data_IF_584501373912
#
_entry.id   IF_584501373912
#
_cell.length_a   1.000
_cell.length_b   1.000
_cell.length_c   1.000
_cell.angle_alpha   90.00
_cell.angle_beta   90.00
_cell.angle_gamma   90.00
#
_symmetry.space_group_name_H-M   'P 1'
#
loop_
_entity.id
_entity.type
_entity.pdbx_description
1 polymer ?
#
# COMPACT_ATOMS: atom_id res chain seq x y z
N UNK A 1 5.37 -17.79 10.03
CA UNK A 1 7.09 -17.50 10.54
C UNK A 1 8.09 -16.43 9.81
N UNK A 2 7.82 -16.24 8.34
CA UNK A 2 8.25 -15.40 7.68
C UNK A 2 7.93 -13.80 7.54
N UNK A 3 6.37 -13.78 8.32
CA UNK A 3 5.80 -12.22 8.66
C UNK A 3 6.35 -11.71 9.82
N UNK A 4 6.81 -12.55 10.98
CA UNK A 4 7.39 -12.07 12.27
C UNK A 4 9.01 -12.02 11.94
N UNK A 5 9.89 -12.64 11.14
CA UNK A 5 10.81 -12.35 10.64
C UNK A 5 11.50 -11.29 10.17
N UNK A 6 10.20 -10.86 8.95
CA UNK A 6 10.42 -9.94 8.63
C UNK A 6 10.94 -8.65 9.58
N UNK A 7 9.32 -8.35 10.49
CA UNK A 7 9.00 -7.44 11.34
C UNK A 7 10.79 -7.56 12.56
N UNK A 8 11.10 -8.21 12.33
CA UNK A 8 12.39 -8.62 13.47
C UNK A 8 13.85 -7.54 12.52
N UNK A 9 13.55 -8.21 11.01
CA UNK A 9 14.47 -7.48 10.09
C UNK A 9 14.15 -6.32 10.28
N UNK A 10 13.11 -5.36 9.87
CA UNK A 10 12.63 -4.07 10.48
C UNK A 10 13.16 -3.59 11.53
N UNK A 11 12.84 -3.91 12.18
CA UNK A 11 13.22 -3.57 13.74
C UNK A 11 15.11 -3.75 13.87
N UNK A 12 15.60 -4.25 13.67
CA UNK A 12 17.07 -3.97 13.34
C UNK A 12 17.86 -3.50 12.09
N UNK A 13 17.01 -2.42 11.32
CA UNK A 13 17.40 -1.29 10.30
C UNK A 13 17.53 -1.95 8.86
N UNK A 14 17.37 -3.30 8.63
CA UNK A 14 17.48 -4.25 7.39
C UNK A 14 16.37 -4.28 6.73
N UNK A 15 16.15 -2.57 6.04
CA UNK A 15 14.97 -2.58 5.58
C UNK A 15 14.61 -3.08 4.23
N UNK A 16 16.06 -3.34 3.88
CA UNK A 16 15.46 -3.79 2.49
C UNK A 16 15.37 -5.46 2.40
N UNK A 17 16.06 -6.59 3.46
CA UNK A 17 15.67 -7.58 3.77
C UNK A 17 14.28 -7.77 4.25
N UNK A 18 13.74 -6.84 5.07
CA UNK A 18 12.43 -6.94 6.08
C UNK A 18 11.29 -6.51 4.46
N UNK A 19 11.49 -6.04 3.46
CA UNK A 19 10.80 -4.96 2.39
C UNK A 19 10.64 -6.73 1.31
N UNK A 20 11.86 -7.62 1.17
CA UNK A 20 11.99 -8.84 0.33
C UNK A 20 10.93 -9.82 0.88
N UNK A 21 10.81 -10.39 2.44
CA UNK A 21 10.30 -11.00 2.75
C UNK A 21 8.40 -10.60 2.71
N UNK A 22 8.83 -9.76 3.64
CA UNK A 22 6.91 -8.93 3.21
C UNK A 22 6.60 -8.99 1.80
N UNK A 23 7.20 -8.75 0.90
CA UNK A 23 6.90 -9.40 -0.75
C UNK A 23 6.74 -10.76 -0.87
N UNK A 24 7.46 -11.80 -0.23
CA UNK A 24 7.20 -13.04 0.04
C UNK A 24 6.13 -13.50 0.57
N UNK A 25 5.78 -13.03 1.98
CA UNK A 25 4.46 -12.86 2.56
C UNK A 25 3.28 -12.59 1.62
N UNK A 26 3.36 -11.41 0.97
CA UNK A 26 2.33 -10.93 -0.32
C UNK A 26 1.84 -11.84 -1.10
N UNK A 27 3.16 -12.58 -1.89
CA UNK A 27 3.27 -13.85 -3.01
C UNK A 27 2.23 -14.94 -2.58
N UNK A 28 2.36 -15.12 -1.04
CA UNK A 28 1.42 -16.72 -0.59
C UNK A 28 0.07 -15.79 -0.19
N UNK A 29 0.15 -15.04 0.35
CA UNK A 29 -1.41 -14.26 0.64
C UNK A 29 -1.76 -12.83 0.13
N UNK A 30 -2.04 -12.39 -1.12
CA UNK A 30 -2.13 -11.31 -1.99
C UNK A 30 -3.04 -10.31 -0.80
N UNK A 31 -4.36 -11.43 -0.05
CA UNK A 31 -5.00 -10.34 0.77
C UNK A 31 -4.93 -10.18 2.13
N UNK A 32 -3.18 -9.89 2.64
CA UNK A 32 -2.68 -9.56 3.76
C UNK A 32 -2.44 -8.16 3.86
N UNK A 33 -3.60 -7.42 4.53
CA UNK A 33 -2.95 -6.08 4.75
C UNK A 33 -2.10 -5.32 5.95
N UNK A 34 -1.68 -6.59 6.52
CA UNK A 34 -0.71 -6.12 8.02
C UNK A 34 0.90 -6.44 6.75
N UNK A 35 0.61 -7.54 5.87
CA UNK A 35 2.09 -7.24 5.29
C UNK A 35 2.37 -6.11 4.04
N UNK A 36 1.56 -5.41 3.73
CA UNK A 36 1.23 -4.11 2.86
C UNK A 36 1.78 -2.94 3.42
N UNK A 37 0.84 -3.20 4.69
CA UNK A 37 1.57 -1.88 5.80
C UNK A 37 2.72 -1.87 6.31
N UNK A 38 3.64 -2.77 6.86
CA UNK A 38 5.04 -3.33 6.96
C UNK A 38 5.80 -2.85 5.72
N UNK A 39 5.50 -3.29 4.71
CA UNK A 39 6.23 -2.91 3.05
C UNK A 39 5.79 -1.52 3.14
N UNK A 40 5.42 -0.93 3.77
CA UNK A 40 5.01 0.22 3.13
C UNK A 40 5.92 1.39 4.41
N UNK A 41 6.15 0.99 5.49
CA UNK A 41 7.11 1.45 6.30
C UNK A 41 8.68 0.70 5.75
N UNK A 42 8.60 -0.27 5.42
CA UNK A 42 9.94 -0.58 4.91
C UNK A 42 10.39 0.68 3.38
N UNK A 43 9.25 0.84 2.67
CA UNK A 43 9.62 1.66 1.63
C UNK A 43 9.93 3.24 2.29
N UNK A 44 9.29 3.45 2.97
CA UNK A 44 9.75 5.13 3.80
C UNK A 44 11.02 5.37 4.48
N UNK A 45 11.30 3.61 4.85
CA UNK A 45 12.66 3.61 5.66
C UNK A 45 13.53 3.71 4.31
N UNK A 46 13.50 3.70 3.37
CA UNK A 46 14.13 3.42 2.14
C UNK A 46 14.16 4.83 1.26
N UNK A 47 13.12 5.78 1.92
CA UNK A 47 12.85 7.01 1.44
C UNK A 47 12.68 6.92 -0.34
N UNK A 48 11.52 5.80 -0.29
CA UNK A 48 10.86 5.51 -1.53
C UNK A 48 9.24 5.75 -1.91
N UNK A 49 9.16 7.14 -1.31
CA UNK A 49 7.74 7.57 -1.27
C UNK A 49 6.66 7.11 -1.71
N UNK A 50 7.16 6.89 -3.29
CA UNK A 50 6.11 6.56 -4.42
C UNK A 50 5.62 4.95 -3.65
N UNK A 51 6.49 4.22 -3.49
CA UNK A 51 6.04 2.83 -3.06
C UNK A 51 5.61 2.50 -1.98
N UNK A 52 5.92 3.37 -1.05
CA UNK A 52 5.44 3.39 -0.12
C UNK A 52 3.39 3.77 0.14
N UNK A 53 3.54 4.48 -0.88
CA UNK A 53 1.85 4.79 -0.54
C UNK A 53 0.94 4.10 -1.32
N UNK A 54 1.67 3.45 -2.67
CA UNK A 54 1.33 2.38 -3.20
C UNK A 54 0.66 1.17 -2.35
N UNK A 55 1.32 0.66 -1.62
CA UNK A 55 1.21 -0.99 -0.23
C UNK A 55 0.29 0.00 0.95
N UNK A 56 0.25 1.33 1.34
CA UNK A 56 -0.83 1.75 2.01
C UNK A 56 -1.94 1.61 1.25
N UNK A 57 -2.10 2.41 -0.05
CA UNK A 57 -3.23 2.28 -0.85
C UNK A 57 -3.59 0.91 -0.86
N UNK A 58 -3.26 -0.19 -1.23
CA UNK A 58 -3.70 -1.10 -1.66
C UNK A 58 -4.03 -2.38 -0.10
N UNK A 59 -3.32 -2.06 1.08
CA UNK A 59 -3.64 -2.43 2.51
C UNK A 59 -4.93 -1.68 2.71
N UNK A 60 -5.36 -0.44 2.51
CA UNK A 60 -6.89 0.04 2.43
C UNK A 60 -7.54 -0.37 1.80
N UNK A 61 -7.61 -0.78 0.34
CA UNK A 61 -8.63 -1.14 -0.59
C UNK A 61 -8.96 -2.50 0.08
N UNK A 62 -7.77 -3.48 0.43
CA UNK A 62 -8.46 -4.44 0.83
C UNK A 62 -8.92 -4.36 2.32
N UNK A 63 -8.78 -3.70 3.36
CA UNK A 63 -9.21 -3.76 4.39
C UNK A 63 -11.18 -3.10 4.49
N UNK A 64 -10.50 -2.67 3.35
CA UNK A 64 -12.10 -1.88 2.82
C UNK A 64 -13.40 -2.74 2.20
N UNK A 65 -12.86 -4.10 1.69
CA UNK A 65 -13.28 -5.02 1.03
C UNK A 65 -13.15 -6.01 2.11
N UNK A 66 -12.60 -6.28 3.20
CA UNK A 66 -12.00 -7.97 3.88
C UNK A 66 -13.15 -7.39 4.89
N UNK A 67 -13.24 -5.99 5.69
CA UNK A 67 -14.42 -5.69 6.74
C UNK A 67 -14.68 -4.16 6.66
N UNK A 68 -16.09 -4.31 7.03
CA UNK A 68 -16.81 -3.20 6.68
C UNK A 68 -16.49 -2.27 8.59
N UNK A 69 -15.96 -3.01 9.11
CA UNK A 69 -15.78 -3.34 10.79
C UNK A 69 -14.14 -2.95 10.85
N UNK A 70 -13.09 -3.36 9.89
CA UNK A 70 -12.02 -2.34 10.81
C UNK A 70 -11.01 -1.16 10.35
N UNK A 71 -12.22 -0.52 9.37
CA UNK A 71 -12.31 0.63 8.84
C UNK A 71 -11.09 2.25 9.81
N UNK A 72 -11.01 1.74 10.72
CA UNK A 72 -10.62 2.45 11.80
C UNK A 72 -9.02 2.60 11.76
N UNK A 73 -8.02 1.24 11.50
CA UNK A 73 -6.84 0.97 11.23
C UNK A 73 -6.38 1.92 9.93
N UNK A 74 -6.68 1.18 8.59
CA UNK A 74 -6.17 1.81 7.89
C UNK A 74 -6.48 3.50 7.29
N UNK A 75 -7.40 3.62 7.63
CA UNK A 75 -7.52 5.24 8.59
C UNK A 75 -6.71 6.24 9.19
N UNK A 76 -6.07 5.35 9.76
CA UNK A 76 -5.23 6.10 10.96
C UNK A 76 -3.68 6.39 10.47
N UNK A 77 -2.88 5.09 9.29
CA UNK A 77 -2.28 4.83 8.67
C UNK A 77 -1.88 6.15 7.77
N UNK A 78 -2.80 6.22 7.00
CA UNK A 78 -2.92 7.38 6.09
C UNK A 78 -2.94 9.01 6.29
N UNK A 79 -3.82 8.95 7.89
CA UNK A 79 -3.83 10.14 8.57
C UNK A 79 -2.12 10.30 8.81
N UNK A 80 -1.43 9.16 9.40
CA UNK A 80 -0.16 9.85 10.20
C UNK A 80 0.62 10.02 8.38
N UNK A 81 0.93 9.21 7.47
CA UNK A 81 1.22 9.54 6.55
C UNK A 81 1.06 10.39 5.66
N UNK A 82 -0.18 11.11 5.57
CA UNK A 82 -0.86 12.41 4.78
C UNK A 82 -0.38 13.94 6.09
N UNK A 83 0.04 13.49 6.71
CA UNK A 83 0.72 14.58 8.07
C UNK A 83 1.97 14.43 7.68
N UNK A 84 2.64 13.84 7.16
CA UNK A 84 3.93 13.73 6.96
C UNK A 84 4.31 14.40 5.14
N UNK A 85 3.84 13.47 4.15
CA UNK A 85 3.57 14.12 3.01
C UNK A 85 2.78 15.37 3.39
N UNK A 86 2.78 16.32 2.94
CA UNK A 86 2.17 17.38 2.56
C UNK A 86 1.01 17.19 2.08
N UNK A 87 -0.01 17.78 1.69
CA UNK A 87 -1.16 17.84 0.72
C UNK A 87 -0.52 17.52 -0.59
N UNK A 88 -0.90 16.10 -0.92
CA UNK A 88 -0.09 15.34 -2.25
C UNK A 88 -0.97 15.81 -3.39
N UNK A 89 -0.45 16.93 -4.19
CA UNK A 89 -0.71 18.26 -5.36
C UNK A 89 -1.81 16.80 -6.12
N UNK A 90 -3.14 18.03 -6.18
CA UNK A 90 -4.38 17.35 -6.69
C UNK A 90 -3.43 16.96 -8.52
N UNK A 91 -3.49 15.83 -9.17
CA UNK A 91 -2.42 14.93 -9.73
C UNK A 91 -2.84 13.83 -10.47
N UNK A 92 -4.27 13.28 -9.82
CA UNK A 92 -4.88 11.95 -10.47
C UNK A 92 -5.77 12.27 -11.09
N UNK A 93 -6.09 13.24 -11.58
CA UNK A 93 -7.23 14.04 -12.41
C UNK A 93 -7.12 13.91 -14.04
N UNK A 94 -6.34 13.35 -14.51
CA UNK A 94 -5.58 13.39 -16.05
C UNK A 94 -4.96 12.41 -16.89
N UNK A 95 -5.94 11.11 -16.40
CA UNK A 95 -5.65 9.84 -17.37
C UNK A 95 -7.26 9.31 -17.74
N UNK A 96 -7.64 9.22 -18.93
CA UNK A 96 -8.88 8.53 -19.38
C UNK A 96 -10.05 9.26 -19.84
N UNK A 97 -10.17 10.58 -20.76
CA UNK A 97 -11.25 10.34 -21.15
C UNK A 97 -10.78 10.09 -22.80
N UNK A 98 -10.27 9.35 -23.25
CA UNK A 98 -9.65 8.56 -24.45
C UNK A 98 -10.47 7.36 -24.60
N UNK A 99 -11.27 7.23 -25.95
CA UNK A 99 -11.97 6.22 -26.45
C UNK A 99 -13.16 4.91 -25.84
N UNK A 100 -14.18 5.17 -26.39
CA UNK A 100 -15.11 4.26 -26.96
C UNK A 100 -15.77 4.29 -28.12
N UNK A 101 -15.63 4.25 -29.50
CA UNK A 101 -15.93 4.29 -30.29
C UNK A 101 -17.07 3.07 -30.31
N UNK A 102 -18.55 3.71 -30.27
CA UNK A 102 -19.70 2.57 -30.43
C UNK A 102 -19.73 2.78 -31.80
N UNK A 103 -20.04 1.28 -32.31
CA UNK A 103 -20.14 0.43 -33.54
C UNK A 103 -21.28 0.87 -34.10
N UNK A 104 -21.40 1.08 -35.08
CA UNK A 104 -23.21 1.50 -35.86
C UNK A 104 -24.12 0.11 -35.69
N UNK A 105 -25.37 0.83 -35.64
CA UNK A 105 -26.45 -0.08 -36.08
C UNK A 105 -27.97 1.02 -36.16
N UNK A 106 -27.81 0.61 -37.73
CA UNK A 106 -29.47 0.85 -38.78
C UNK A 106 -29.43 2.44 -39.18
#
# INVERSE_FOLDING_TARGET
>A
MRYYCARLLYSTGRYEEARDQFLACLRVQPGFPRALENLGLCYEALRDDAKATEAYLEAIALCKKQHRSERRRGFCLLRSFARQAGPIGQGAASASRGSSPQPKIF
#
